data_IF_681549029869
#
_entry.id   IF_681549029869
#
_cell.length_a   1.000
_cell.length_b   1.000
_cell.length_c   1.000
_cell.angle_alpha   90.00
_cell.angle_beta   90.00
_cell.angle_gamma   90.00
#
_symmetry.space_group_name_H-M   'P 1'
#
loop_
_entity.id
_entity.type
_entity.pdbx_description
1 polymer ?
#
# COMPACT_ATOMS: atom_id res chain seq x y z
N UNK A 1 40.30 -12.58 -1.24
CA UNK A 1 39.93 -11.85 0.03
C UNK A 1 39.37 -10.25 -0.74
N UNK A 2 40.21 -9.44 -1.56
CA UNK A 2 39.97 -8.40 -2.23
C UNK A 2 38.86 -8.31 -2.84
N UNK A 3 38.10 -9.15 -3.55
CA UNK A 3 36.97 -9.24 -3.74
C UNK A 3 35.61 -9.42 -3.03
N UNK A 4 35.96 -9.86 -2.02
CA UNK A 4 35.16 -10.30 -1.11
C UNK A 4 34.85 -8.61 -0.29
N UNK A 5 36.06 -7.79 0.19
CA UNK A 5 35.96 -6.67 0.76
C UNK A 5 35.39 -6.05 0.08
N UNK A 6 35.77 -5.34 -1.17
CA UNK A 6 35.04 -4.77 -2.19
C UNK A 6 33.41 -5.17 -2.17
N UNK A 7 32.74 -6.36 -2.16
CA UNK A 7 31.62 -6.88 -1.84
C UNK A 7 30.63 -7.02 -0.90
N UNK A 8 31.80 -6.63 0.44
CA UNK A 8 30.85 -6.19 1.50
C UNK A 8 31.16 -4.81 1.95
N UNK A 9 32.18 -3.95 0.87
CA UNK A 9 31.56 -2.28 1.04
C UNK A 9 30.00 -1.92 0.10
N UNK A 10 29.99 -2.63 -1.20
CA UNK A 10 28.90 -2.55 -1.89
C UNK A 10 27.85 -2.88 -1.12
N UNK A 11 27.52 -4.17 -0.07
CA UNK A 11 26.67 -3.98 0.73
C UNK A 11 25.82 -3.39 1.58
N UNK A 12 27.61 -2.58 2.32
CA UNK A 12 27.09 -1.26 3.16
C UNK A 12 26.99 -0.31 2.83
N UNK A 13 27.14 -0.19 1.45
CA UNK A 13 26.55 1.55 0.67
C UNK A 13 25.28 1.40 0.46
N UNK A 14 24.23 0.50 0.76
CA UNK A 14 23.20 -0.21 -0.06
C UNK A 14 22.08 -0.08 1.65
N UNK A 15 22.67 0.50 2.29
CA UNK A 15 21.49 0.60 3.81
C UNK A 15 21.25 2.49 4.56
N UNK A 16 20.98 3.09 3.35
CA UNK A 16 20.30 4.46 4.27
C UNK A 16 19.93 4.86 3.07
N UNK A 17 18.89 4.81 2.92
CA UNK A 17 18.07 5.68 2.25
C UNK A 17 16.85 6.22 3.31
N UNK A 18 17.04 7.04 3.99
CA UNK A 18 15.88 8.08 4.60
C UNK A 18 14.90 8.70 4.23
N UNK A 19 13.84 7.88 3.96
CA UNK A 19 12.74 8.01 3.30
C UNK A 19 12.73 9.37 4.00
N UNK A 20 12.62 10.59 3.61
CA UNK A 20 12.54 11.85 3.68
C UNK A 20 11.00 12.02 4.04
N UNK A 21 10.97 12.43 5.17
CA UNK A 21 9.46 12.91 5.70
C UNK A 21 8.37 13.44 4.75
N UNK A 22 8.64 13.67 3.97
CA UNK A 22 7.57 14.48 2.53
C UNK A 22 7.78 13.43 1.21
N UNK A 23 8.97 12.29 1.25
CA UNK A 23 8.36 11.56 0.54
C UNK A 23 7.66 10.21 0.96
N UNK A 24 7.47 9.92 2.22
CA UNK A 24 6.38 9.26 3.07
C UNK A 24 4.84 9.81 2.83
N UNK A 25 4.55 10.89 3.01
CA UNK A 25 3.78 11.74 3.49
C UNK A 25 2.97 11.24 1.28
N UNK A 26 4.03 11.77 0.28
CA UNK A 26 3.44 11.53 -0.64
C UNK A 26 3.18 10.16 -0.90
N UNK A 27 3.99 9.06 -0.68
CA UNK A 27 3.78 7.77 -0.79
C UNK A 27 2.14 7.38 -0.61
N UNK A 28 2.41 7.58 0.89
CA UNK A 28 0.80 7.21 1.70
C UNK A 28 -0.40 7.97 0.78
N UNK A 29 -0.30 9.22 0.75
CA UNK A 29 -1.63 9.98 0.04
C UNK A 29 -1.89 9.29 -1.53
N UNK A 30 -1.00 8.91 -1.99
CA UNK A 30 -0.95 8.10 -3.65
C UNK A 30 -1.84 6.85 -3.57
N UNK A 31 -1.26 6.31 -2.15
CA UNK A 31 -1.75 4.53 -2.27
C UNK A 31 -3.29 5.12 -1.71
N UNK A 32 -3.58 6.12 -1.07
CA UNK A 32 -4.84 6.67 -0.87
C UNK A 32 -6.42 6.97 -1.65
N UNK A 33 -7.59 6.34 -1.54
CA UNK A 33 -8.42 6.76 -2.57
C UNK A 33 -8.79 7.56 -1.99
N UNK A 34 -9.45 8.96 -3.16
CA UNK A 34 -10.53 9.83 -2.56
C UNK A 34 -12.06 9.65 -2.78
N UNK A 35 -12.53 9.28 -1.93
CA UNK A 35 -13.73 8.88 -1.56
C UNK A 35 -14.84 9.33 -2.58
N UNK A 36 -14.50 11.10 -2.52
CA UNK A 36 -15.52 11.83 -3.06
C UNK A 36 -14.90 12.17 -4.41
N UNK A 37 -13.67 12.13 -4.93
CA UNK A 37 -12.95 12.88 -6.43
C UNK A 37 -13.31 11.64 -7.51
N UNK A 38 -14.12 11.45 -7.94
CA UNK A 38 -14.21 10.36 -9.07
C UNK A 38 -13.16 9.41 -9.50
N UNK A 39 -12.32 8.73 -8.20
CA UNK A 39 -11.31 7.58 -8.31
C UNK A 39 -9.83 8.11 -8.31
N UNK A 40 -9.79 9.80 -8.32
CA UNK A 40 -8.43 10.21 -7.92
C UNK A 40 -8.14 9.51 -6.60
N UNK A 41 -6.43 9.73 -6.61
CA UNK A 41 -5.69 9.38 -5.42
C UNK A 41 -5.77 11.27 -4.39
N UNK A 42 -5.82 10.74 -3.50
CA UNK A 42 -5.77 11.95 -2.03
C UNK A 42 -4.38 12.70 -2.47
N UNK A 43 -3.62 12.08 -3.06
CA UNK A 43 -2.38 13.46 -3.54
C UNK A 43 -2.78 14.10 -5.17
N UNK A 44 -3.30 13.65 -5.85
CA UNK A 44 -3.33 14.15 -7.23
C UNK A 44 -4.83 15.21 -6.94
N UNK A 45 -5.78 14.99 -5.96
CA UNK A 45 -6.96 15.77 -5.29
C UNK A 45 -6.52 17.00 -4.90
N UNK A 46 -7.10 18.13 -4.61
CA UNK A 46 -7.88 19.31 -4.25
C UNK A 46 -8.70 19.42 -3.58
N UNK A 47 -9.84 18.51 -3.73
CA UNK A 47 -10.63 18.92 -2.64
C UNK A 47 -10.88 19.11 -1.40
N UNK A 48 -11.36 19.48 -0.75
CA UNK A 48 -11.25 19.38 0.95
C UNK A 48 -11.05 17.99 1.75
N UNK A 49 -11.66 17.17 1.42
CA UNK A 49 -11.58 16.04 1.68
C UNK A 49 -9.73 15.43 1.82
N UNK A 50 -9.66 15.39 0.60
CA UNK A 50 -7.95 15.11 0.28
C UNK A 50 -7.36 16.30 0.87
N UNK A 51 -7.47 17.77 1.18
CA UNK A 51 -6.70 18.03 1.49
C UNK A 51 -6.50 17.91 3.43
N UNK A 52 -7.48 17.83 3.62
CA UNK A 52 -7.83 16.93 5.37
C UNK A 52 -7.30 15.93 5.43
N UNK A 53 -7.46 14.52 4.83
CA UNK A 53 -6.96 13.31 4.60
C UNK A 53 -5.07 13.52 4.68
N UNK A 54 -4.16 14.65 3.80
CA UNK A 54 -2.93 15.00 3.58
C UNK A 54 -2.44 15.82 5.15
N UNK A 55 -3.30 16.46 5.39
CA UNK A 55 -2.69 17.08 6.95
C UNK A 55 -2.96 16.09 7.70
N UNK A 56 -4.47 15.11 8.22
CA UNK A 56 -3.64 13.88 8.74
C UNK A 56 -3.21 12.78 8.69
N UNK A 57 -2.55 12.26 7.52
CA UNK A 57 -1.27 11.67 7.15
C UNK A 57 0.03 12.04 7.50
N UNK A 58 -0.18 13.74 7.46
CA UNK A 58 1.13 14.40 7.66
C UNK A 58 1.33 14.41 9.17
N UNK A 59 0.25 14.60 10.09
CA UNK A 59 0.58 14.67 11.52
C UNK A 59 0.81 12.89 12.65
N UNK A 60 0.36 12.15 11.49
CA UNK A 60 0.59 10.92 11.70
C UNK A 60 2.10 10.68 11.90
N UNK A 61 2.65 10.92 10.61
CA UNK A 61 4.38 11.08 10.38
C UNK A 61 5.06 11.39 11.37
N UNK A 62 4.45 12.61 11.69
CA UNK A 62 5.32 13.73 13.25
C UNK A 62 4.97 13.43 14.03
N UNK A 63 4.07 12.49 14.36
CA UNK A 63 3.73 11.20 15.53
C UNK A 63 4.70 10.41 15.69
N UNK A 64 5.44 10.20 14.63
CA UNK A 64 6.52 9.02 14.28
C UNK A 64 5.82 7.32 14.18
N UNK A 65 4.82 7.48 13.70
CA UNK A 65 4.15 6.40 13.45
C UNK A 65 4.44 5.82 12.28
N UNK A 66 4.58 4.25 11.87
CA UNK A 66 4.82 3.58 11.04
C UNK A 66 3.80 3.68 9.68
N UNK A 67 4.57 3.50 8.64
CA UNK A 67 3.69 3.67 7.27
C UNK A 67 2.29 2.86 7.35
N UNK A 68 2.60 1.26 8.03
CA UNK A 68 1.48 0.34 8.19
C UNK A 68 0.49 0.86 9.19
N UNK A 69 0.73 1.28 10.34
CA UNK A 69 0.02 1.78 11.64
C UNK A 69 -0.76 2.73 10.73
N UNK A 70 -0.40 3.89 9.64
CA UNK A 70 -1.05 4.66 9.41
C UNK A 70 -2.45 4.30 8.38
N UNK A 71 -1.81 3.29 7.65
CA UNK A 71 -3.08 2.64 7.30
C UNK A 71 -4.12 1.76 7.76
N UNK A 72 -3.61 1.10 8.76
CA UNK A 72 -4.50 0.62 9.74
C UNK A 72 -6.01 1.67 10.40
N UNK A 73 -4.91 2.51 11.02
CA UNK A 73 -5.57 3.82 11.58
C UNK A 73 -6.54 4.31 10.35
N UNK A 74 -6.38 4.83 9.50
CA UNK A 74 -7.06 5.43 7.95
C UNK A 74 -8.32 3.93 7.91
N UNK A 75 -7.99 2.97 7.82
CA UNK A 75 -8.72 2.01 7.70
C UNK A 75 -10.33 1.87 8.35
N UNK A 76 -10.06 2.00 9.63
CA UNK A 76 -10.43 1.85 11.12
C UNK A 76 -11.30 3.03 10.81
N UNK A 77 -11.13 4.04 10.46
CA UNK A 77 -11.79 5.59 10.56
C UNK A 77 -12.88 5.38 9.27
N UNK A 78 -12.48 4.85 8.28
CA UNK A 78 -12.95 5.42 6.80
C UNK A 78 -13.10 4.14 6.13
N UNK A 79 -12.57 2.96 6.39
CA UNK A 79 -12.99 1.59 6.11
C UNK A 79 -12.41 0.48 4.94
N UNK A 80 -11.87 -0.42 4.40
CA UNK A 80 -11.24 -1.13 3.77
C UNK A 80 -10.82 -0.11 2.23
N UNK A 81 -12.00 0.32 1.87
CA UNK A 81 -12.58 0.98 0.82
C UNK A 81 -11.38 2.30 0.46
N UNK A 82 -10.97 2.91 1.16
CA UNK A 82 -9.49 4.35 1.36
C UNK A 82 -8.38 3.67 0.53
N UNK A 83 -8.33 2.40 0.55
CA UNK A 83 -6.71 1.38 -0.32
C UNK A 83 -6.95 1.40 -1.25
N UNK A 84 -6.30 1.78 -2.24
CA UNK A 84 -6.05 0.88 -4.51
C UNK A 84 -5.92 -0.32 -3.94
N UNK A 85 -4.79 -0.67 -3.14
CA UNK A 85 -4.44 -2.01 -3.36
C UNK A 85 -5.17 -2.89 -2.33
N UNK A 86 -6.39 -3.69 -2.60
CA UNK A 86 -7.26 -4.48 -1.72
C UNK A 86 -5.90 -5.33 -0.81
N UNK A 87 -6.14 -5.66 0.49
CA UNK A 87 -5.22 -6.61 1.18
C UNK A 87 -6.46 -8.20 1.38
N UNK A 88 -4.68 -8.54 1.33
CA UNK A 88 -5.34 -10.35 1.06
C UNK A 88 -6.13 -10.99 2.60
N UNK A 89 -7.07 -10.26 2.51
CA UNK A 89 -8.09 -10.65 4.12
C UNK A 89 -8.93 -11.72 3.92
N UNK A 90 -8.86 -12.61 4.75
CA UNK A 90 -9.99 -14.04 5.01
C UNK A 90 -11.04 -13.60 4.05
N UNK A 91 -11.73 -12.44 4.00
CA UNK A 91 -12.49 -12.24 3.16
C UNK A 91 -12.92 -12.33 1.35
N UNK A 92 -11.15 -11.63 1.32
CA UNK A 92 -11.61 -11.61 0.06
C UNK A 92 -10.57 -12.97 -0.63
N UNK A 93 -10.25 -13.90 -0.23
CA UNK A 93 -9.56 -15.54 -0.18
C UNK A 93 -10.50 -15.98 -1.13
N UNK A 94 -11.95 -15.67 -1.06
CA UNK A 94 -12.78 -16.41 -1.79
C UNK A 94 -12.66 -15.66 -3.08
N UNK A 95 -12.78 -14.95 -3.65
CA UNK A 95 -12.51 -14.22 -4.42
C UNK A 95 -11.49 -14.86 -5.47
N UNK A 96 -10.22 -14.78 -4.82
CA UNK A 96 -9.28 -15.16 -5.35
C UNK A 96 -9.15 -16.87 -5.63
N UNK A 97 -9.90 -17.63 -4.79
CA UNK A 97 -9.67 -19.06 -4.97
C UNK A 97 -10.67 -19.10 -6.19
N UNK A 98 -11.96 -18.67 -6.32
CA UNK A 98 -13.25 -19.11 -7.08
C UNK A 98 -12.84 -19.40 -8.50
N UNK A 99 -11.92 -18.72 -9.36
CA UNK A 99 -11.43 -18.55 -10.80
C UNK A 99 -10.48 -20.05 -10.64
N UNK A 100 -9.77 -19.86 -9.60
CA UNK A 100 -8.84 -21.24 -9.68
C UNK A 100 -9.72 -22.40 -9.84
N UNK A 101 -10.24 -22.76 -8.84
CA UNK A 101 -11.52 -23.76 -8.32
C UNK A 101 -12.28 -23.73 -9.65
N UNK A 102 -13.04 -22.87 -10.35
CA UNK A 102 -13.71 -23.12 -11.74
C UNK A 102 -12.85 -23.58 -12.70
N UNK A 103 -11.56 -23.33 -13.03
CA UNK A 103 -10.40 -23.33 -14.11
C UNK A 103 -9.79 -25.01 -14.06
N UNK A 104 -10.04 -25.72 -12.35
CA UNK A 104 -9.65 -26.84 -12.04
C UNK A 104 -10.81 -27.62 -12.55
N UNK A 105 -12.17 -27.41 -12.08
CA UNK A 105 -13.02 -28.20 -12.51
C UNK A 105 -13.55 -28.33 -14.21
N UNK A 106 -13.35 -27.24 -14.49
CA UNK A 106 -13.10 -26.69 -16.50
C UNK A 106 -12.48 -27.54 -16.78
N UNK A 107 -11.19 -27.83 -16.19
CA UNK A 107 -9.69 -29.14 -16.74
C UNK A 107 -10.56 -29.86 -16.37
N UNK A 108 -11.11 -30.96 -15.68
CA UNK A 108 -10.98 -31.91 -15.12
C UNK A 108 -12.40 -32.61 -16.17
N UNK A 109 -13.19 -31.91 -16.55
CA UNK A 109 -14.31 -32.20 -17.09
C UNK A 109 -14.05 -32.39 -18.73
N UNK A 110 -12.88 -31.81 -19.13
CA UNK A 110 -12.73 -31.26 -20.30
C UNK A 110 -11.56 -32.53 -21.04
N UNK A 111 -11.20 -33.22 -19.66
CA UNK A 111 -9.69 -34.33 -19.78
C UNK A 111 -10.43 -35.70 -19.30
N UNK A 112 -11.91 -35.74 -18.88
CA UNK A 112 -12.53 -36.89 -18.61
C UNK A 112 -12.88 -37.45 -20.08
#
# INVERSE_FOLDING_TARGET
MKIFVFLLLIILNFGMTNANEKDLNSKITKNLRCLICQGQSVYDSDSEFANSLKIVVKNKIEEGMLEEDIYEFLKIKYGDWILYEPELNKKTYILWLLPLLLFLIGGAIIFR
#
